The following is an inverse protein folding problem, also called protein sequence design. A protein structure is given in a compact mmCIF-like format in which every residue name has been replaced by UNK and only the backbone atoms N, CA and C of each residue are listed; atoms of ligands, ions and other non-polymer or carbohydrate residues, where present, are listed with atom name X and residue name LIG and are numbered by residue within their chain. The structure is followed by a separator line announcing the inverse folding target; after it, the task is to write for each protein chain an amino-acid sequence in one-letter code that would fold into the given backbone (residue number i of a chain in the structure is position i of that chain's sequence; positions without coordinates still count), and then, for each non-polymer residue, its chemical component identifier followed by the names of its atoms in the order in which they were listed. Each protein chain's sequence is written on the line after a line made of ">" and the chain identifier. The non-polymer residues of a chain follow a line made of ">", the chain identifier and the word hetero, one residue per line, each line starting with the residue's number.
data_IF_147528246983
#
_entry.id   IF_147528246983
#
_cell.length_a   1.000
_cell.length_b   1.000
_cell.length_c   1.000
_cell.angle_alpha   90.00
_cell.angle_beta   90.00
_cell.angle_gamma   90.00
#
_symmetry.space_group_name_H-M   'P 1'
#
loop_
_entity.id
_entity.type
_entity.pdbx_description
1 polymer ?
#
# COMPACT_ATOMS: atom_id res chain seq x y z
N UNK A 1 -34.74 -38.07 4.30
CA UNK A 1 -34.36 -36.98 4.87
C UNK A 1 -33.63 -36.40 5.91
N UNK A 2 -32.45 -36.48 5.44
CA UNK A 2 -31.12 -35.63 6.03
C UNK A 2 -30.22 -34.90 5.50
N UNK A 3 -30.54 -33.97 4.92
CA UNK A 3 -29.90 -32.63 4.06
C UNK A 3 -29.61 -31.32 4.82
N UNK A 4 -29.95 -31.25 5.99
CA UNK A 4 -29.89 -30.09 6.82
C UNK A 4 -28.38 -29.60 7.43
N UNK A 5 -28.05 -31.37 7.99
CA UNK A 5 -26.33 -31.39 8.71
C UNK A 5 -25.14 -31.04 8.34
N UNK A 6 -24.91 -31.23 6.83
CA UNK A 6 -23.77 -30.84 6.16
C UNK A 6 -23.52 -29.30 5.66
N UNK A 7 -24.80 -28.76 5.67
CA UNK A 7 -24.69 -26.99 4.78
C UNK A 7 -24.47 -26.12 6.34
N UNK A 8 -24.21 -26.74 7.97
CA UNK A 8 -24.83 -25.74 8.91
C UNK A 8 -23.08 -26.08 9.40
N UNK A 9 -22.09 -26.70 9.01
CA UNK A 9 -20.84 -26.97 9.59
C UNK A 9 -20.03 -25.91 8.49
N UNK A 10 -20.38 -26.10 7.33
CA UNK A 10 -19.12 -25.17 6.35
C UNK A 10 -19.37 -23.80 6.70
N UNK A 11 -20.77 -23.31 6.69
CA UNK A 11 -20.94 -22.21 7.11
C UNK A 11 -20.44 -21.50 8.03
N UNK A 12 -20.19 -22.56 9.19
CA UNK A 12 -19.23 -21.92 10.60
C UNK A 12 -17.72 -22.07 10.18
N UNK A 13 -17.26 -22.90 9.78
CA UNK A 13 -15.57 -22.73 9.07
C UNK A 13 -15.45 -21.79 8.58
N UNK A 14 -16.39 -21.34 7.27
CA UNK A 14 -16.35 -19.99 6.30
C UNK A 14 -16.38 -18.92 7.51
N UNK A 15 -17.39 -18.53 8.39
CA UNK A 15 -17.15 -17.88 9.26
C UNK A 15 -16.18 -17.17 9.88
N UNK A 16 -15.03 -18.58 10.40
CA UNK A 16 -14.11 -18.27 11.37
C UNK A 16 -12.82 -17.98 10.52
N UNK A 17 -12.82 -18.31 8.87
CA UNK A 17 -11.82 -17.64 8.48
C UNK A 17 -11.71 -15.57 8.18
N UNK A 18 -13.01 -16.06 7.91
CA UNK A 18 -13.47 -14.20 7.88
C UNK A 18 -12.82 -13.46 8.95
N UNK A 19 -13.56 -14.00 10.15
CA UNK A 19 -13.31 -13.17 11.34
C UNK A 19 -11.65 -12.94 11.52
N UNK A 20 -11.20 -13.92 11.80
CA UNK A 20 -9.95 -14.50 11.84
C UNK A 20 -8.78 -13.26 10.74
N UNK A 21 -9.53 -12.77 9.33
CA UNK A 21 -8.82 -11.85 8.88
C UNK A 21 -9.07 -10.46 8.88
N UNK A 22 -10.40 -10.60 9.52
CA UNK A 22 -11.32 -9.05 10.47
C UNK A 22 -10.65 -8.66 11.18
N UNK A 23 -9.98 -9.84 12.32
CA UNK A 23 -9.28 -9.13 13.73
C UNK A 23 -7.60 -9.06 13.09
N UNK A 24 -7.25 -9.87 11.67
CA UNK A 24 -5.60 -9.12 11.37
C UNK A 24 -6.06 -7.74 11.05
N UNK A 25 -6.77 -7.18 9.81
CA UNK A 25 -6.81 -5.93 9.44
C UNK A 25 -6.78 -4.91 10.53
N UNK A 26 -7.23 -5.57 11.59
CA UNK A 26 -8.37 -4.46 12.93
C UNK A 26 -7.08 -4.55 13.79
N UNK A 27 -6.11 -5.75 14.16
CA UNK A 27 -4.93 -5.15 14.60
C UNK A 27 -3.64 -4.71 13.88
N UNK A 28 -3.88 -4.86 12.83
CA UNK A 28 -2.74 -4.01 11.97
C UNK A 28 -3.19 -2.24 12.05
N UNK A 29 -4.26 -1.78 11.79
CA UNK A 29 -4.97 -0.41 12.40
C UNK A 29 -5.10 -0.16 13.90
N UNK A 30 -4.70 -0.96 14.58
CA UNK A 30 -4.40 -0.88 15.81
C UNK A 30 -2.90 -0.08 16.34
N UNK A 31 -2.38 -1.05 15.65
CA UNK A 31 -0.82 -0.84 15.78
C UNK A 31 -0.66 0.82 15.54
N UNK A 32 -0.56 1.43 14.83
CA UNK A 32 -0.97 2.68 14.27
C UNK A 32 -1.34 3.43 15.22
N UNK A 33 -2.29 3.61 15.92
CA UNK A 33 -2.68 4.19 17.20
C UNK A 33 -1.97 4.43 18.25
N UNK A 34 -1.14 2.64 18.47
CA UNK A 34 -0.20 2.64 19.30
C UNK A 34 0.62 3.34 19.50
N UNK A 35 1.45 3.50 18.09
CA UNK A 35 2.83 4.31 17.52
C UNK A 35 2.74 5.71 17.47
N UNK A 36 1.22 6.10 16.82
CA UNK A 36 1.04 7.58 17.23
C UNK A 36 1.19 8.29 18.59
N UNK A 37 0.36 7.23 19.64
CA UNK A 37 0.51 7.93 20.99
C UNK A 37 1.89 7.87 21.60
N UNK A 38 2.89 6.58 21.39
CA UNK A 38 4.26 6.77 21.55
C UNK A 38 5.12 7.64 21.44
N UNK A 39 4.80 8.23 19.91
CA UNK A 39 5.51 9.64 19.39
C UNK A 39 4.95 10.81 19.96
N UNK A 40 3.23 10.98 20.20
CA UNK A 40 3.18 12.29 21.09
C UNK A 40 3.56 12.37 22.21
N UNK A 41 3.99 10.99 22.99
CA UNK A 41 4.55 11.18 24.62
C UNK A 41 5.76 11.82 24.36
N UNK A 42 6.67 11.49 23.22
CA UNK A 42 8.32 12.28 23.24
C UNK A 42 8.15 13.63 23.01
N UNK A 43 7.20 15.09 22.64
CA UNK A 43 7.35 15.79 23.11
C UNK A 43 7.71 16.88 21.81
N UNK A 44 7.74 15.92 21.13
CA UNK A 44 8.29 16.89 19.16
C UNK A 44 7.74 17.82 18.67
N UNK A 45 8.56 18.88 18.09
CA UNK A 45 7.64 20.00 17.54
C UNK A 45 6.50 19.09 16.48
N UNK A 46 5.38 20.00 16.61
CA UNK A 46 4.37 19.44 16.53
C UNK A 46 4.48 19.88 14.30
N UNK A 47 4.80 21.15 14.36
CA UNK A 47 5.00 22.17 13.17
C UNK A 47 6.33 21.54 11.72
N UNK A 48 6.86 20.80 12.99
CA UNK A 48 8.47 20.05 12.04
C UNK A 48 7.83 19.27 10.64
N UNK A 49 8.77 19.86 10.09
CA UNK A 49 8.93 18.83 8.52
C UNK A 49 8.89 17.10 9.16
N UNK A 50 9.67 17.13 10.35
CA UNK A 50 10.23 15.72 10.13
C UNK A 50 8.64 15.02 10.78
N UNK A 51 7.99 15.81 11.83
CA UNK A 51 6.85 15.33 12.57
C UNK A 51 5.97 15.07 11.10
N UNK A 52 5.59 16.18 10.19
CA UNK A 52 4.92 16.22 9.43
C UNK A 52 5.31 14.86 8.16
N UNK A 53 6.18 14.27 7.94
CA UNK A 53 6.86 12.87 7.03
C UNK A 53 6.27 12.03 7.91
N UNK A 54 6.42 11.62 9.31
CA UNK A 54 5.71 10.66 10.45
C UNK A 54 4.07 10.86 10.55
N UNK A 55 3.75 11.74 9.93
CA UNK A 55 2.06 11.70 10.17
C UNK A 55 1.84 11.26 8.66
N UNK A 56 2.29 11.77 7.65
CA UNK A 56 2.32 11.62 6.24
C UNK A 56 2.28 10.07 6.05
N UNK A 57 3.55 9.12 6.43
CA UNK A 57 3.84 7.88 6.50
C UNK A 57 2.68 6.99 7.14
N UNK A 58 2.14 7.90 8.40
CA UNK A 58 0.85 7.07 9.51
C UNK A 58 -0.58 7.03 8.62
N UNK A 59 -0.65 8.10 7.89
CA UNK A 59 -1.79 8.29 7.21
C UNK A 59 -1.95 7.35 5.51
N UNK A 60 -0.72 7.34 4.71
CA UNK A 60 -0.83 6.57 4.08
C UNK A 60 -0.61 4.82 4.05
N UNK A 61 0.05 4.40 5.78
CA UNK A 61 -0.24 3.17 6.37
C UNK A 61 -1.61 2.81 6.20
N UNK A 62 -2.30 4.32 6.93
CA UNK A 62 -3.37 3.64 7.28
C UNK A 62 -5.06 3.47 5.89
N UNK A 63 -4.62 4.12 4.75
CA UNK A 63 -5.02 4.25 3.55
C UNK A 63 -4.64 3.07 2.63
N UNK A 64 -3.55 2.44 2.88
CA UNK A 64 -3.25 1.21 2.51
C UNK A 64 -4.06 -0.28 3.13
N UNK A 65 -3.81 -0.23 4.29
CA UNK A 65 -4.46 -0.94 5.10
C UNK A 65 -5.79 -1.05 4.75
N UNK A 66 -6.67 0.34 5.11
CA UNK A 66 -8.28 0.12 4.72
C UNK A 66 -8.59 -0.28 3.62
N UNK A 67 -8.12 0.77 2.15
CA UNK A 67 -8.40 0.30 1.13
C UNK A 67 -8.11 -1.32 0.79
N UNK A 68 -7.43 -2.35 1.35
CA UNK A 68 -6.88 -3.41 1.19
C UNK A 68 -8.27 -3.83 2.50
N UNK A 69 -8.61 -3.97 3.09
CA UNK A 69 -9.66 -3.98 3.97
C UNK A 69 -10.72 -4.32 3.22
N UNK A 70 -11.01 -3.24 2.32
CA UNK A 70 -12.05 -2.75 1.57
C UNK A 70 -12.40 -3.46 0.39
N UNK A 71 -11.01 -4.00 -0.37
CA UNK A 71 -10.83 -4.73 -0.97
C UNK A 71 -11.00 -6.03 -0.76
N UNK A 72 -10.47 -6.65 -0.09
CA UNK A 72 -11.01 -8.15 0.75
C UNK A 72 -12.47 -8.26 1.15
N UNK A 73 -13.22 -7.46 1.75
CA UNK A 73 -14.35 -7.52 2.30
C UNK A 73 -15.35 -7.38 0.68
N UNK A 74 -14.85 -6.71 -0.50
CA UNK A 74 -15.72 -7.34 -1.63
C UNK A 74 -15.71 -8.20 -2.16
N UNK A 75 -14.34 -8.04 -2.53
CA UNK A 75 -13.84 -9.88 -2.97
C UNK A 75 -14.86 -11.28 -2.19
N UNK A 76 -14.86 -11.39 -1.30
CA UNK A 76 -15.14 -12.16 -0.10
C UNK A 76 -16.40 -12.16 0.00
N UNK A 77 -17.52 -11.19 -0.08
CA UNK A 77 -18.73 -11.40 -0.30
C UNK A 77 -19.51 -11.67 -1.50
N UNK A 78 -18.35 -11.97 -2.25
CA UNK A 78 -18.66 -12.54 -3.64
C UNK A 78 -18.13 -14.22 -3.81
N UNK A 79 -17.78 -14.79 -2.68
CA UNK A 79 -17.49 -15.55 -2.29
C UNK A 79 -17.80 -16.81 -1.22
N UNK A 80 -18.48 -15.69 -0.43
CA UNK A 80 -19.29 -16.59 0.57
C UNK A 80 -20.00 -17.96 0.95
N UNK A 81 -20.49 -18.41 -0.37
CA UNK A 81 -21.68 -19.35 -0.42
C UNK A 81 -20.23 -20.71 -1.25
N UNK A 82 -19.10 -20.37 -1.00
CA UNK A 82 -18.19 -21.85 -1.75
C UNK A 82 -16.60 -21.97 -1.05
N UNK A 83 -16.49 -21.30 0.21
CA UNK A 83 -14.88 -21.16 0.78
C UNK A 83 -15.08 -21.78 2.04
N UNK A 84 -15.36 -22.98 1.90
CA UNK A 84 -14.61 -24.33 2.61
C UNK A 84 -13.46 -24.48 2.40
N UNK A 85 -12.60 -23.97 3.38
CA UNK A 85 -11.06 -24.77 3.46
C UNK A 85 -10.98 -26.52 3.84
N UNK A 86 -11.24 -27.13 2.36
CA UNK A 86 -11.68 -28.37 2.74
C UNK A 86 -9.51 -29.13 2.90
N UNK A 87 -8.52 -28.74 2.99
CA UNK A 87 -7.19 -29.51 2.81
C UNK A 87 -6.20 -28.06 2.98
N UNK A 88 -5.01 -28.67 3.97
CA UNK A 88 -4.16 -27.11 3.90
C UNK A 88 -3.05 -26.91 2.33
N UNK A 89 -3.66 -27.72 1.10
CA UNK A 89 -3.05 -27.14 0.30
C UNK A 89 -4.44 -27.09 -0.85
N UNK A 90 -5.46 -26.35 -0.36
CA UNK A 90 -6.44 -25.79 -0.89
C UNK A 90 -6.45 -24.32 -1.53
N UNK A 91 -6.89 -24.15 -2.48
CA UNK A 91 -6.54 -22.52 -3.27
C UNK A 91 -7.02 -21.29 -1.59
N UNK A 92 -7.94 -21.78 -0.94
CA UNK A 92 -8.35 -21.30 -0.27
C UNK A 92 -7.59 -21.11 1.06
N UNK A 93 -6.67 -22.04 1.48
CA UNK A 93 -5.86 -21.92 2.48
C UNK A 93 -4.48 -21.04 1.62
N UNK A 94 -4.47 -21.55 0.71
CA UNK A 94 -3.29 -20.06 -0.16
C UNK A 94 -3.68 -18.86 0.38
N UNK A 95 -5.16 -18.42 -0.43
CA UNK A 95 -5.74 -17.41 -0.16
C UNK A 95 -5.77 -16.77 1.49
N UNK A 96 -5.59 -17.42 2.39
CA UNK A 96 -5.84 -17.04 3.37
C UNK A 96 -3.83 -17.10 4.13
N UNK A 97 -2.96 -17.78 3.21
CA UNK A 97 -1.81 -17.18 3.70
C UNK A 97 -1.07 -15.80 3.05
N UNK A 98 -2.10 -15.98 2.31
CA UNK A 98 -1.67 -14.43 1.36
C UNK A 98 -1.85 -13.42 2.12
N UNK A 99 -3.29 -13.17 2.57
CA UNK A 99 -3.90 -12.51 3.62
C UNK A 99 -2.60 -12.07 4.89
N UNK A 100 -2.54 -12.48 5.38
CA UNK A 100 -1.80 -13.39 6.87
C UNK A 100 -0.84 -12.26 6.32
N UNK A 101 0.43 -12.89 5.46
CA UNK A 101 1.53 -12.43 4.93
C UNK A 101 1.76 -11.06 4.65
N UNK A 102 -0.04 -10.72 4.05
CA UNK A 102 0.18 -9.16 3.89
C UNK A 102 -0.01 -8.31 4.87
N UNK A 103 -0.78 -8.72 5.65
CA UNK A 103 -0.91 -8.13 6.99
C UNK A 103 0.47 -7.81 7.79
N UNK A 104 1.46 -8.94 7.67
CA UNK A 104 2.58 -9.04 8.46
C UNK A 104 3.23 -7.70 7.51
N UNK A 105 2.98 -7.76 6.38
CA UNK A 105 3.91 -6.81 5.53
C UNK A 105 3.17 -5.42 6.13
N UNK A 106 2.34 -4.90 6.76
CA UNK A 106 1.77 -4.01 6.79
C UNK A 106 1.83 -3.79 9.21
N UNK A 107 2.01 -4.64 8.87
CA UNK A 107 2.66 -4.27 10.95
C UNK A 107 4.63 -3.85 10.65
N UNK A 108 4.77 -4.35 9.53
CA UNK A 108 6.65 -4.30 9.00
C UNK A 108 6.66 -2.71 8.56
N UNK A 109 5.71 -2.23 8.01
CA UNK A 109 5.69 -0.63 7.00
C UNK A 109 4.88 0.14 8.66
N UNK A 110 4.51 -0.13 9.50
CA UNK A 110 3.89 0.77 10.67
C UNK A 110 4.93 0.75 11.45
N UNK A 111 5.57 -0.23 11.71
CA UNK A 111 6.83 -0.45 12.92
C UNK A 111 7.86 0.34 12.54
N UNK A 112 8.23 -0.39 11.10
CA UNK A 112 9.62 0.70 10.68
C UNK A 112 9.71 2.46 10.14
N UNK A 113 8.37 2.72 10.49
CA UNK A 113 7.89 4.40 10.83
C UNK A 113 9.27 4.77 11.34
N UNK A 114 9.63 6.01 11.10
CA UNK A 114 10.57 6.90 11.79
C UNK A 114 10.96 7.00 13.48
N UNK A 115 11.77 6.28 13.89
CA UNK A 115 11.94 5.88 15.16
C UNK A 115 12.30 7.27 16.00
N UNK A 116 11.74 7.52 16.77
CA UNK A 116 12.23 9.02 17.47
C UNK A 116 13.98 8.83 18.15
N UNK A 117 15.01 9.29 17.31
CA UNK A 117 16.68 9.11 18.19
C UNK A 117 16.48 9.66 18.70
N UNK A 118 16.20 9.79 20.00
CA UNK A 118 17.12 10.34 21.37
C UNK A 118 18.58 10.71 21.07
N UNK A 119 19.18 11.52 20.46
CA UNK A 119 20.58 11.76 20.41
C UNK A 119 21.08 11.68 21.95
N UNK A 120 22.19 10.91 22.02
CA UNK A 120 23.02 10.44 23.25
C UNK A 120 23.83 11.17 23.76
N UNK A 121 23.89 12.67 22.96
CA UNK A 121 24.96 13.58 23.41
C UNK A 121 23.64 14.78 23.87
N UNK A 122 22.42 14.59 24.54
CA UNK A 122 21.38 15.17 25.60
C UNK A 122 21.88 15.57 27.24
N UNK A 123 22.89 15.79 27.59
CA UNK A 123 23.29 16.57 28.26
C UNK A 123 22.44 18.06 28.18
N UNK A 124 21.18 18.43 28.93
CA UNK A 124 20.68 19.54 28.79
C UNK A 124 19.32 19.91 27.88
N UNK A 125 18.54 18.85 28.34
CA UNK A 125 16.80 19.16 27.56
C UNK A 125 16.70 19.51 26.43
N UNK A 126 17.27 18.98 25.16
CA UNK A 126 16.66 18.89 23.92
C UNK A 126 15.39 17.51 23.46
N UNK A 127 14.44 18.33 22.60
CA UNK A 127 13.48 17.59 22.28
C UNK A 127 13.60 16.80 21.08
N UNK A 128 13.56 15.50 21.23
CA UNK A 128 13.94 14.20 20.39
C UNK A 128 13.36 14.32 19.25
N UNK A 129 14.60 14.16 18.50
CA UNK A 129 14.74 14.34 16.83
C UNK A 129 14.69 13.15 16.20
N UNK A 130 13.57 13.36 15.65
CA UNK A 130 12.67 12.50 14.49
C UNK A 130 13.86 12.23 13.52
N UNK A 131 14.40 10.73 13.01
CA UNK A 131 15.12 9.90 11.59
C UNK A 131 14.24 10.11 10.59
N UNK A 132 14.31 10.72 9.65
CA UNK A 132 13.49 10.83 8.26
C UNK A 132 13.68 9.43 7.75
N UNK A 133 12.82 8.35 7.27
CA UNK A 133 13.77 7.30 6.22
C UNK A 133 12.70 7.16 4.98
N UNK A 134 13.52 7.22 3.60
CA UNK A 134 12.21 6.83 2.85
C UNK A 134 12.29 4.88 2.62
N UNK A 135 13.16 4.45 3.14
CA UNK A 135 13.46 2.80 2.87
C UNK A 135 12.28 1.93 3.20
N UNK A 136 11.64 1.97 4.04
CA UNK A 136 10.54 1.24 4.66
C UNK A 136 9.30 1.16 3.76
N UNK A 137 8.82 2.40 3.09
CA UNK A 137 7.64 2.82 1.94
C UNK A 137 8.50 2.16 1.03
N UNK A 138 9.33 2.36 0.92
CA UNK A 138 9.89 2.31 -0.55
C UNK A 138 10.63 0.38 -1.06
N UNK A 139 10.40 -0.37 0.02
CA UNK A 139 10.50 -1.45 0.21
C UNK A 139 8.88 -2.39 0.51
N UNK A 140 8.05 -1.99 1.23
CA UNK A 140 7.11 -2.37 1.33
C UNK A 140 5.58 -1.98 0.53
N UNK A 141 5.60 -1.09 0.04
CA UNK A 141 5.05 -0.87 -0.59
C UNK A 141 4.89 -1.31 -2.27
N UNK A 142 5.75 -1.22 -2.84
CA UNK A 142 5.72 -2.36 -4.15
C UNK A 142 5.98 -3.80 -3.54
N UNK A 143 6.12 -4.24 -2.73
CA UNK A 143 5.67 -5.84 -2.11
C UNK A 143 4.00 -5.85 -1.99
N UNK A 144 3.67 -4.81 -1.33
CA UNK A 144 1.92 -5.29 -1.52
C UNK A 144 1.18 -4.98 -2.38
N UNK A 145 1.80 -4.46 -3.71
CA UNK A 145 0.98 -4.03 -5.14
C UNK A 145 1.42 -5.67 -5.94
N UNK A 146 3.01 -6.21 -5.57
CA UNK A 146 2.89 -6.97 -6.17
C UNK A 146 2.41 -8.13 -5.52
N UNK A 147 2.15 -8.45 -4.14
CA UNK A 147 1.18 -9.59 -3.54
C UNK A 147 -0.38 -9.12 -4.20
N UNK A 148 -0.86 -8.06 -4.18
CA UNK A 148 -2.16 -7.67 -4.84
C UNK A 148 -2.25 -8.56 -6.62
N UNK A 149 -0.80 -8.29 -6.95
CA UNK A 149 -1.11 -8.59 -8.14
C UNK A 149 -1.08 -10.50 -7.95
N UNK A 150 -0.34 -11.10 -7.75
CA UNK A 150 0.00 -12.41 -6.98
C UNK A 150 -2.02 -13.28 -6.55
N UNK A 151 -2.29 -12.09 -5.71
CA UNK A 151 -3.88 -12.35 -4.99
C UNK A 151 -4.66 -12.52 -6.52
N UNK A 152 -4.78 -11.88 -7.57
CA UNK A 152 -5.50 -11.73 -8.73
C UNK A 152 -5.59 -12.83 -9.52
N UNK A 153 -4.07 -13.48 -9.61
CA UNK A 153 -4.03 -15.09 -10.02
C UNK A 153 -4.08 -15.77 -9.32
N UNK A 154 -3.75 -16.21 -8.01
CA UNK A 154 -4.52 -17.56 -7.27
C UNK A 154 -6.23 -16.95 -7.09
N UNK A 155 -6.63 -16.49 -7.09
CA UNK A 155 -8.32 -16.08 -6.77
C UNK A 155 -8.78 -16.33 -7.97
N UNK A 156 -8.78 -16.79 -9.63
CA UNK A 156 -8.68 -16.65 -10.87
C UNK A 156 -8.59 -18.07 -11.51
N UNK A 157 -7.28 -18.75 -10.94
CA UNK A 157 -7.15 -19.79 -11.60
C UNK A 157 -7.29 -21.10 -11.28
N UNK A 158 -8.39 -21.23 -9.75
CA UNK A 158 -9.25 -22.02 -9.89
C UNK A 158 -11.01 -21.53 -10.32
N UNK A 159 -11.31 -20.63 -10.52
CA UNK A 159 -12.52 -19.79 -10.95
C UNK A 159 -12.44 -19.90 -13.07
N UNK A 160 -12.26 -21.01 -13.04
CA UNK A 160 -12.03 -21.06 -14.64
C UNK A 160 -13.42 -21.22 -14.96
N UNK A 161 -14.48 -21.03 -14.48
CA UNK A 161 -15.96 -20.63 -14.70
C UNK A 161 -16.51 -19.52 -13.93
N UNK A 162 -16.86 -18.92 -14.86
CA UNK A 162 -17.74 -17.58 -14.49
C UNK A 162 -18.62 -18.17 -13.71
N UNK A 163 -19.03 -17.71 -12.40
CA UNK A 163 -20.17 -17.98 -11.81
C UNK A 163 -21.23 -17.42 -11.91
N UNK A 164 -21.38 -16.45 -12.43
CA UNK A 164 -22.73 -15.50 -13.32
C UNK A 164 -23.25 -16.17 -14.37
N UNK A 165 -22.74 -16.84 -14.96
CA UNK A 165 -22.73 -16.94 -16.65
C UNK A 165 -22.73 -18.83 -17.19
N UNK A 166 -21.88 -18.90 -16.10
CA UNK A 166 -21.89 -20.58 -16.21
C UNK A 166 -20.76 -20.89 -17.56
N UNK A 167 -19.93 -19.95 -17.46
CA UNK A 167 -18.84 -19.76 -19.00
C UNK A 167 -17.73 -20.43 -18.67
N UNK A 168 -16.91 -20.78 -19.15
CA UNK A 168 -15.01 -21.08 -18.91
C UNK A 168 -14.62 -19.09 -18.46
N UNK A 169 -14.15 -18.76 -17.69
CA UNK A 169 -13.35 -17.22 -17.44
C UNK A 169 -12.31 -17.13 -18.95
N UNK A 170 -12.74 -16.50 -20.08
CA UNK A 170 -12.25 -16.01 -21.20
C UNK A 170 -11.47 -15.79 -20.81
N UNK A 171 -9.76 -15.76 -21.12
CA UNK A 171 -8.36 -15.48 -21.18
C UNK A 171 -8.37 -13.98 -20.90
N UNK A 172 -9.34 -12.93 -21.62
CA UNK A 172 -9.06 -12.04 -21.84
C UNK A 172 -9.72 -11.23 -20.98
N UNK A 173 -10.54 -11.58 -19.97
CA UNK A 173 -11.63 -11.33 -19.06
C UNK A 173 -9.86 -10.85 -18.00
N UNK A 174 -9.42 -12.13 -17.54
CA UNK A 174 -8.54 -12.62 -16.72
C UNK A 174 -7.48 -11.77 -16.85
N UNK A 175 -6.85 -11.21 -18.60
CA UNK A 175 -5.47 -10.62 -18.30
C UNK A 175 -5.85 -9.08 -18.20
N UNK A 176 -7.58 -8.42 -18.75
CA UNK A 176 -8.30 -7.40 -18.43
C UNK A 176 -7.76 -6.66 -16.88
N UNK A 177 -7.89 -7.58 -16.02
CA UNK A 177 -8.05 -7.26 -14.07
C UNK A 177 -6.96 -7.00 -14.20
N UNK A 178 -6.25 -8.35 -14.38
CA UNK A 178 -4.51 -8.33 -14.12
C UNK A 178 -3.70 -7.83 -14.28
N UNK A 179 -3.68 -6.40 -15.56
CA UNK A 179 -3.18 -5.51 -16.19
C UNK A 179 -3.50 -4.44 -15.54
N UNK A 180 -4.40 -4.25 -14.72
CA UNK A 180 -4.26 -2.91 -13.42
C UNK A 180 -3.50 -2.95 -12.34
N UNK A 181 -3.63 -4.21 -12.02
CA UNK A 181 -2.63 -4.78 -10.49
C UNK A 181 -1.06 -5.05 -11.20
N UNK A 182 -1.07 -5.18 -12.09
CA UNK A 182 0.34 -4.92 -13.07
C UNK A 182 0.88 -3.59 -13.03
N UNK A 183 0.15 -2.77 -13.76
CA UNK A 183 0.63 -1.62 -14.15
C UNK A 183 0.84 -0.70 -12.61
N UNK A 184 -0.16 -0.82 -11.92
CA UNK A 184 -0.21 0.10 -10.58
C UNK A 184 1.70 -1.14 -9.58
N UNK A 185 1.56 -1.97 -9.62
CA UNK A 185 2.72 -2.72 -9.18
C UNK A 185 4.03 -2.03 -10.20
N UNK A 186 4.20 -1.81 -11.30
CA UNK A 186 5.31 -1.01 -12.25
C UNK A 186 5.27 -0.27 -11.83
N UNK A 187 4.30 0.67 -11.47
CA UNK A 187 4.46 2.21 -11.29
C UNK A 187 5.32 2.52 -9.75
N UNK A 188 4.74 1.54 -8.95
CA UNK A 188 5.36 1.69 -7.40
C UNK A 188 6.55 0.70 -7.24
N UNK A 189 6.96 -0.06 -8.57
CA UNK A 189 8.31 -0.09 -7.99
C UNK A 189 9.63 0.67 -8.76
N UNK A 190 8.81 1.44 -9.75
CA UNK A 190 9.34 2.67 -10.30
C UNK A 190 10.04 3.98 -9.48
N UNK A 191 8.64 4.15 -8.57
CA UNK A 191 8.84 4.91 -7.60
C UNK A 191 9.48 4.72 -6.48
N UNK A 192 9.83 3.56 -6.06
CA UNK A 192 10.71 2.95 -5.20
C UNK A 192 12.18 2.86 -5.62
N UNK A 193 12.38 2.50 -6.96
CA UNK A 193 13.65 2.62 -7.52
C UNK A 193 14.36 3.90 -7.67
N UNK A 194 13.15 4.79 -8.50
CA UNK A 194 13.99 6.20 -8.17
C UNK A 194 14.75 7.22 -6.40
N UNK A 195 13.98 6.43 -5.72
CA UNK A 195 14.35 6.85 -4.95
C UNK A 195 15.35 6.38 -3.54
N UNK A 196 15.59 4.92 -4.28
CA UNK A 196 16.30 3.92 -3.64
C UNK A 196 17.90 4.03 -2.70
N UNK A 197 18.73 4.86 -3.67
CA UNK A 197 19.75 5.58 -3.37
C UNK A 197 20.25 7.05 -2.95
N UNK A 198 18.82 7.71 -2.43
CA UNK A 198 18.89 8.78 -2.19
C UNK A 198 18.88 9.00 -0.71
N UNK A 199 19.53 10.08 0.14
CA UNK A 199 19.03 10.37 0.77
C UNK A 199 17.91 11.31 1.11
N UNK A 200 16.74 11.10 1.44
CA UNK A 200 15.73 11.60 1.26
C UNK A 200 14.99 12.64 2.36
N UNK A 201 14.46 13.81 2.04
CA UNK A 201 14.35 14.51 3.00
C UNK A 201 13.19 14.60 3.17
N UNK A 202 12.25 15.43 4.35
CA UNK A 202 11.26 15.12 5.18
C UNK A 202 10.27 15.81 3.69
N UNK A 203 10.35 16.68 2.87
CA UNK A 203 9.22 16.69 1.98
C UNK A 203 9.52 15.65 0.70
N UNK A 204 10.37 14.66 0.42
CA UNK A 204 10.30 13.90 -0.27
C UNK A 204 9.56 12.84 -0.03
N UNK A 205 10.01 12.42 1.54
CA UNK A 205 9.06 11.33 2.13
C UNK A 205 7.34 11.70 2.02
N UNK A 206 7.27 12.83 2.55
CA UNK A 206 5.71 13.12 1.75
C UNK A 206 5.33 13.32 0.62
N UNK A 207 6.00 13.67 -0.33
CA UNK A 207 5.62 13.77 -1.62
C UNK A 207 5.63 11.96 -2.49
N UNK A 208 5.93 11.27 -1.45
CA UNK A 208 6.17 9.52 -2.01
C UNK A 208 4.88 9.47 -1.31
N UNK A 209 4.72 9.45 0.07
CA UNK A 209 3.47 8.96 0.58
C UNK A 209 1.90 9.97 0.22
N UNK A 210 2.37 10.66 -0.58
CA UNK A 210 0.81 11.38 -0.96
C UNK A 210 0.47 10.94 -2.01
N UNK A 211 1.99 10.56 -3.12
CA UNK A 211 1.80 9.68 -3.97
C UNK A 211 1.55 8.32 -4.29
N UNK A 212 1.67 7.48 -2.89
CA UNK A 212 1.27 6.26 -2.81
C UNK A 212 0.02 6.16 -2.62
N UNK A 213 -0.56 7.32 -1.71
CA UNK A 213 -1.99 7.39 -0.89
C UNK A 213 -2.96 7.06 -2.41
N UNK A 214 -2.01 8.29 -3.58
CA UNK A 214 -3.08 8.41 -4.42
C UNK A 214 -3.07 7.24 -5.44
N UNK A 215 -2.30 6.53 -5.60
CA UNK A 215 -1.78 5.11 -6.21
C UNK A 215 -2.66 3.86 -5.83
N UNK A 216 -2.94 4.48 -4.29
CA UNK A 216 -4.17 3.14 -3.85
C UNK A 216 -5.73 3.42 -4.07
N UNK A 217 -5.66 4.96 -4.05
CA UNK A 217 -7.49 5.65 -4.23
C UNK A 217 -7.55 5.08 -6.02
N UNK A 218 -6.72 5.46 -6.74
CA UNK A 218 -6.84 4.96 -8.26
C UNK A 218 -6.73 3.63 -8.44
N UNK A 219 -5.60 2.54 -7.69
CA UNK A 219 -5.86 1.36 -7.93
C UNK A 219 -7.59 0.84 -7.62
N UNK A 220 -7.93 1.26 -6.81
CA UNK A 220 -9.15 0.87 -5.35
C UNK A 220 -10.59 1.41 -6.79
N UNK A 221 -10.64 2.39 -7.60
CA UNK A 221 -11.16 3.05 -8.56
C UNK A 221 -11.57 2.05 -9.53
N UNK A 222 -9.78 1.83 -10.28
CA UNK A 222 -9.77 0.76 -11.48
C UNK A 222 -10.57 -0.29 -11.17
N UNK A 223 -10.49 -1.05 -10.02
CA UNK A 223 -10.61 -2.22 -10.16
C UNK A 223 -12.99 -2.08 -10.12
N UNK A 224 -13.03 -1.51 -8.84
CA UNK A 224 -14.61 -1.27 -9.17
C UNK A 224 -15.17 -0.95 -10.31
N UNK A 225 -14.88 0.14 -11.17
CA UNK A 225 -15.26 0.45 -12.12
C UNK A 225 -15.04 -0.77 -13.72
N UNK A 226 -14.14 -1.45 -13.24
CA UNK A 226 -13.93 -2.85 -14.50
C UNK A 226 -14.97 -4.04 -13.87
N UNK A 227 -15.15 -4.22 -12.70
CA UNK A 227 -16.03 -4.91 -12.06
C UNK A 227 -17.99 -4.74 -12.18
N UNK A 228 -17.57 -3.04 -12.33
CA UNK A 228 -19.44 -2.92 -12.35
C UNK A 228 -19.93 -2.48 -13.94
N UNK A 229 -19.17 -2.16 -14.89
CA UNK A 229 -19.87 -1.46 -16.03
C UNK A 229 -18.91 -2.09 -17.00
N UNK A 230 -18.20 -2.77 -17.47
CA UNK A 230 -18.07 -3.78 -18.85
C UNK A 230 -17.89 -2.49 -19.80
N UNK A 231 -17.91 -1.25 -19.76
CA UNK A 231 -18.16 0.01 -20.76
C UNK A 231 -17.55 1.18 -20.24
N UNK A 232 -16.39 1.89 -20.55
CA UNK A 232 -15.51 1.80 -21.88
C UNK A 232 -14.19 2.25 -21.12
N UNK A 233 -13.14 1.61 -21.75
CA UNK A 233 -11.31 1.79 -20.85
C UNK A 233 -11.06 3.28 -21.47
N UNK A 234 -11.90 3.81 -22.59
CA UNK A 234 -11.46 5.50 -23.30
C UNK A 234 -11.46 6.44 -21.97
N UNK A 235 -12.37 6.34 -21.22
CA UNK A 235 -13.04 7.66 -20.35
C UNK A 235 -12.41 7.26 -19.36
N UNK A 236 -12.41 6.04 -18.57
CA UNK A 236 -11.12 5.97 -17.29
C UNK A 236 -9.78 6.13 -17.74
N UNK A 237 -9.40 5.70 -18.85
CA UNK A 237 -8.07 5.90 -19.38
C UNK A 237 -7.71 7.48 -19.51
N UNK A 238 -8.36 8.74 -19.57
CA UNK A 238 -7.98 9.94 -19.81
C UNK A 238 -7.85 10.60 -18.19
N UNK A 239 -8.79 9.98 -17.32
CA UNK A 239 -8.32 10.42 -15.65
C UNK A 239 -7.23 9.62 -15.22
N UNK A 240 -6.91 8.74 -15.68
CA UNK A 240 -5.72 7.92 -15.53
C UNK A 240 -4.20 8.36 -15.91
N UNK A 241 -4.59 8.80 -17.13
CA UNK A 241 -3.80 9.99 -18.18
C UNK A 241 -3.42 10.58 -17.05
N UNK A 242 -4.42 11.66 -16.80
CA UNK A 242 -4.20 13.45 -16.00
C UNK A 242 -3.47 12.82 -14.34
N UNK A 243 -4.20 11.84 -13.64
CA UNK A 243 -3.30 11.23 -12.68
C UNK A 243 -1.93 10.72 -12.66
N UNK A 244 -1.83 9.55 -13.56
CA UNK A 244 -0.44 9.36 -13.33
C UNK A 244 0.69 10.11 -13.98
N UNK A 245 0.43 11.23 -15.14
CA UNK A 245 1.24 12.76 -15.21
C UNK A 245 1.30 13.33 -13.98
N UNK A 246 0.27 13.58 -12.81
CA UNK A 246 0.41 14.32 -11.34
C UNK A 246 1.80 13.39 -10.91
N UNK A 247 1.55 12.02 -10.76
CA UNK A 247 2.51 11.23 -10.19
C UNK A 247 3.56 11.43 -10.67
N UNK A 248 4.19 11.52 -12.06
CA UNK A 248 5.58 11.77 -12.83
C UNK A 248 5.68 13.22 -12.50
N UNK A 249 4.41 13.99 -12.55
CA UNK A 249 5.24 15.59 -12.06
C UNK A 249 5.79 15.96 -10.68
N UNK A 250 4.69 14.64 -9.43
CA UNK A 250 5.69 15.09 -7.94
C UNK A 250 7.20 14.51 -8.10
N UNK A 251 7.59 13.49 -8.64
CA UNK A 251 8.85 12.92 -8.89
C UNK A 251 9.27 13.69 -9.30
N UNK A 252 8.95 14.52 -10.58
CA UNK A 252 10.15 15.52 -11.65
C UNK A 252 10.06 16.63 -10.87
N UNK A 253 8.97 17.02 -9.97
CA UNK A 253 9.26 18.24 -9.08
C UNK A 253 10.40 18.14 -8.02
N UNK A 254 10.21 17.10 -7.36
CA UNK A 254 11.39 16.90 -6.30
C UNK A 254 12.89 16.61 -6.90
N UNK A 255 12.84 16.34 -8.14
CA UNK A 255 14.06 15.75 -9.09
C UNK A 255 14.75 17.20 -9.32
N UNK A 256 13.52 18.22 -9.38
CA UNK A 256 13.91 19.57 -9.74
C UNK A 256 14.44 20.43 -8.73
N UNK A 257 14.22 20.48 -7.27
CA UNK A 257 13.99 20.75 -6.90
C UNK A 257 15.80 20.54 -5.91
N UNK A 258 15.90 19.03 -5.72
CA UNK A 258 17.30 18.35 -5.13
C UNK A 258 18.14 18.90 -6.03
N UNK A 259 17.71 19.22 -8.09
CA UNK A 259 19.23 19.61 -8.94
C UNK A 259 19.07 21.38 -8.74
N UNK A 260 17.77 22.02 -8.21
CA UNK A 260 18.22 23.36 -7.93
C UNK A 260 19.09 23.56 -6.35
N UNK A 261 18.92 22.61 -5.77
CA UNK A 261 20.01 22.94 -4.49
C UNK A 261 21.41 22.21 -4.82
N UNK A 262 21.72 21.06 -5.61
CA UNK A 262 23.23 20.70 -6.28
C UNK A 262 23.84 22.01 -6.99
N UNK A 263 22.59 22.41 -7.60
CA UNK A 263 23.21 24.03 -8.73
C UNK A 263 23.71 24.92 -7.66
N UNK A 264 23.29 25.81 -6.52
CA UNK A 264 23.24 26.31 -5.66
C UNK A 264 24.25 26.09 -5.20
N UNK A 265 24.47 24.95 -4.26
CA UNK A 265 25.84 24.73 -3.05
C UNK A 265 26.88 24.40 -4.67
N UNK A 266 27.10 23.89 -5.57
CA UNK A 266 27.90 24.32 -6.63
C UNK A 266 28.70 25.78 -7.32
N UNK A 267 27.26 26.72 -7.42
CA UNK A 267 27.21 28.05 -7.32
C UNK A 267 28.11 28.81 -6.19
N UNK A 268 27.72 28.48 -5.28
CA UNK A 268 28.63 28.56 -3.99
C UNK A 268 29.81 28.49 -3.34
N UNK A 269 30.53 27.09 -4.18
CA UNK A 269 32.03 26.56 -3.74
C UNK A 269 32.08 27.01 -4.79
N UNK A 270 32.07 27.64 -6.02
CA UNK A 270 32.63 28.41 -7.46
C UNK A 270 32.78 30.00 -6.99
N UNK A 271 32.15 30.45 -6.37
CA UNK A 271 32.26 31.99 -6.01
C UNK A 271 32.74 31.99 -4.54
N UNK A 272 33.13 31.07 -3.90
CA UNK A 272 34.23 31.09 -2.54
C UNK A 272 35.34 30.45 -3.22
N UNK A 273 36.11 30.21 -4.41
CA UNK A 273 36.98 30.14 -5.37
C UNK A 273 37.63 31.12 -5.51
N UNK A 274 36.98 32.10 -6.08
CA UNK A 274 37.43 33.89 -6.80
C UNK A 274 37.60 34.41 -6.23
N UNK A 275 38.79 35.33 -6.11
CA UNK A 275 38.95 36.23 -5.34
C UNK A 275 38.79 37.50 -5.42
N UNK A 276 38.31 38.14 -4.54
CA UNK A 276 37.07 39.22 -4.63
C UNK A 276 38.21 40.66 -5.29
#
# INVERSE_FOLDING_TARGET
>A
MDGSTHQEGGNRDAKVHLTFVEFLFSLAAAEIAVRYATVFDTGADWWSWNFLALNSHMLMSLVLIAASYLGWQKSEISHRDTSQISSLISWEFLELLLDVVLVVVYFILVHLSEIPVLEPNAAAGTAATIRVSLIPEALCVPFVFIMYLVWDVISKLPSRIDRKTGKPFGPGKLFRRGRISCVVATMSVTMSAVFWDREATAQDVIAFDLAVIALVVLFRELKEHVDSTGINFALVQRGYVALALAMFFIPSVALWFGWTHHVRSAMQAVSDLLPG
#
